data_IF_664095224224
#
_entry.id   IF_664095224224
#
_cell.length_a   1.000
_cell.length_b   1.000
_cell.length_c   1.000
_cell.angle_alpha   90.00
_cell.angle_beta   90.00
_cell.angle_gamma   90.00
#
_symmetry.space_group_name_H-M   'P 1'
#
loop_
_entity.id
_entity.type
_entity.pdbx_description
1 polymer ?
#
# COMPACT_ATOMS: atom_id res chain seq x y z
N UNK A 1 -3.62 -4.02 -15.84
CA UNK A 1 -4.65 -3.40 -14.36
C UNK A 1 -4.36 -2.03 -14.28
N UNK A 2 -4.97 -1.07 -14.69
CA UNK A 2 -4.63 0.05 -14.18
C UNK A 2 -5.10 0.78 -12.90
N UNK A 3 -4.29 1.68 -12.00
CA UNK A 3 -4.99 2.41 -10.88
C UNK A 3 -6.66 2.36 -10.81
N UNK A 4 -6.99 2.97 -11.35
CA UNK A 4 -8.88 3.09 -11.59
C UNK A 4 -9.40 1.68 -11.83
N UNK A 5 -8.72 0.83 -12.37
CA UNK A 5 -9.19 -0.74 -12.05
C UNK A 5 -9.00 -1.00 -11.15
N UNK A 6 -7.73 -1.11 -10.46
CA UNK A 6 -7.63 -1.66 -9.11
C UNK A 6 -8.16 -1.33 -7.98
N UNK A 7 -8.31 0.03 -7.82
CA UNK A 7 -8.89 0.99 -7.05
C UNK A 7 -10.73 0.74 -7.06
N UNK A 8 -11.20 0.73 -8.23
CA UNK A 8 -12.72 0.21 -8.47
C UNK A 8 -12.86 -1.34 -7.58
N UNK A 9 -11.50 -2.35 -7.80
CA UNK A 9 -11.58 -3.81 -7.87
C UNK A 9 -11.70 -3.54 -6.01
N UNK A 10 -10.82 -2.49 -5.81
CA UNK A 10 -10.59 -2.98 -4.04
C UNK A 10 -11.31 -2.11 -3.36
N UNK A 11 -12.41 -1.39 -3.56
CA UNK A 11 -13.49 -0.25 -3.30
C UNK A 11 -14.54 -1.63 -3.20
N UNK A 12 -14.68 -2.40 -3.62
CA UNK A 12 -15.97 -3.37 -3.42
C UNK A 12 -15.32 -4.94 -2.83
N UNK A 13 -14.78 -5.15 -1.98
CA UNK A 13 -13.70 -5.93 -0.98
C UNK A 13 -13.60 -4.83 0.83
N UNK A 14 -14.21 -3.70 0.49
CA UNK A 14 -14.11 -2.16 1.49
C UNK A 14 -15.12 -2.42 2.17
N UNK A 15 -15.11 -3.70 3.30
CA UNK A 15 -15.93 -4.03 4.01
C UNK A 15 -16.07 -3.60 5.45
N UNK A 16 -15.82 -2.26 6.07
CA UNK A 16 -15.69 -2.30 7.29
C UNK A 16 -16.58 -0.61 7.94
N UNK A 17 -16.67 -0.09 9.37
CA UNK A 17 -17.42 0.71 9.83
C UNK A 17 -17.30 1.92 9.22
N UNK A 18 -18.39 2.42 8.99
CA UNK A 18 -18.72 4.32 8.06
C UNK A 18 -17.37 4.13 7.49
N UNK A 19 -17.82 3.46 6.52
CA UNK A 19 -16.60 3.65 5.30
C UNK A 19 -17.25 5.22 4.56
N UNK A 20 -16.12 5.49 3.78
CA UNK A 20 -16.59 7.51 3.33
C UNK A 20 -16.50 8.23 4.65
N UNK A 21 -16.54 8.03 5.90
CA UNK A 21 -16.81 8.75 6.99
C UNK A 21 -15.74 8.28 7.88
N UNK A 22 -14.81 7.36 7.92
CA UNK A 22 -13.44 6.31 8.83
C UNK A 22 -12.21 6.84 8.06
N UNK A 23 -11.13 7.68 8.19
CA UNK A 23 -10.50 7.22 7.70
C UNK A 23 -9.22 6.69 8.40
N UNK A 24 -9.33 6.74 10.12
CA UNK A 24 -8.98 6.13 11.18
C UNK A 24 -8.68 4.17 10.85
N UNK A 25 -9.54 3.95 10.14
CA UNK A 25 -9.79 2.69 9.92
C UNK A 25 -8.45 2.05 8.86
N UNK A 26 -8.34 2.51 7.80
CA UNK A 26 -7.54 2.10 6.86
C UNK A 26 -6.37 2.78 7.07
N UNK A 27 -5.93 3.38 7.95
CA UNK A 27 -5.05 4.35 8.14
C UNK A 27 -4.10 3.46 9.20
N UNK A 28 -4.80 3.36 10.18
CA UNK A 28 -4.24 2.02 11.14
C UNK A 28 -4.24 1.18 10.46
N UNK A 29 -4.61 0.13 10.06
CA UNK A 29 -4.65 -0.94 8.74
C UNK A 29 -2.97 -1.01 7.95
N UNK A 30 -3.21 0.41 7.12
CA UNK A 30 -1.77 0.77 6.39
C UNK A 30 -0.48 0.49 7.13
N UNK A 31 -0.49 0.76 8.62
CA UNK A 31 0.55 1.33 9.34
C UNK A 31 0.79 -0.29 9.85
N UNK A 32 0.09 -1.23 10.00
CA UNK A 32 0.20 -2.37 10.44
C UNK A 32 0.69 -3.32 9.46
N UNK A 33 0.24 -2.98 7.80
CA UNK A 33 0.70 -3.69 6.86
C UNK A 33 2.10 -3.72 6.74
N UNK A 34 2.68 -2.05 6.36
CA UNK A 34 3.91 -1.43 6.56
C UNK A 34 4.79 -2.31 7.66
N UNK A 35 4.03 -2.68 8.82
CA UNK A 35 4.70 -3.25 10.11
C UNK A 35 5.14 -5.01 9.36
N UNK A 36 3.83 -5.26 8.99
CA UNK A 36 3.96 -6.64 8.31
C UNK A 36 5.63 -6.85 7.24
N UNK A 37 5.49 -6.15 6.51
CA UNK A 37 6.49 -5.99 5.46
C UNK A 37 7.76 -5.60 6.04
N UNK A 38 8.02 -4.71 7.10
CA UNK A 38 9.59 -5.06 8.27
C UNK A 38 9.62 -5.93 8.73
N UNK A 39 8.98 -6.52 9.05
CA UNK A 39 8.83 -7.79 9.83
C UNK A 39 9.21 -8.94 8.76
N UNK A 40 8.78 -9.17 7.96
CA UNK A 40 9.53 -9.78 6.93
C UNK A 40 10.59 -9.76 6.90
N UNK A 41 10.95 -8.19 6.43
CA UNK A 41 12.69 -8.18 5.70
C UNK A 41 13.63 -8.29 7.12
N UNK A 42 13.03 -7.96 8.34
CA UNK A 42 13.79 -8.25 9.25
C UNK A 42 14.24 -9.78 9.93
N UNK A 43 13.17 -10.65 9.60
CA UNK A 43 13.34 -11.84 9.50
C UNK A 43 14.25 -12.34 7.97
N UNK A 44 14.49 -12.34 6.74
CA UNK A 44 15.60 -11.95 5.74
C UNK A 44 16.99 -11.84 6.10
N UNK A 45 17.42 -10.88 6.84
CA UNK A 45 17.91 -10.18 7.37
C UNK A 45 19.28 -11.18 8.51
N UNK A 46 17.76 -11.76 9.21
CA UNK A 46 18.18 -12.71 10.65
C UNK A 46 18.65 -13.61 10.36
N UNK A 47 17.79 -14.87 9.40
CA UNK A 47 17.51 -16.06 9.37
C UNK A 47 18.09 -16.50 7.85
N UNK A 48 18.23 -15.58 6.74
CA UNK A 48 18.61 -15.79 5.43
C UNK A 48 20.07 -15.10 5.14
N UNK A 49 20.59 -14.34 6.64
CA UNK A 49 22.01 -13.51 5.91
C UNK A 49 21.20 -12.70 4.32
N UNK A 50 19.82 -11.98 4.57
CA UNK A 50 19.81 -10.37 3.42
C UNK A 50 19.27 -11.54 2.19
N UNK A 51 19.39 -12.62 2.23
CA UNK A 51 19.29 -13.53 1.09
C UNK A 51 17.53 -13.53 0.70
N UNK A 52 16.68 -13.17 -0.38
CA UNK A 52 15.49 -13.30 -0.71
C UNK A 52 15.31 -14.91 -1.49
N UNK A 53 14.53 -15.52 -0.74
CA UNK A 53 13.86 -16.88 -1.37
C UNK A 53 13.19 -16.70 -1.78
N UNK A 54 12.01 -17.47 -2.80
CA UNK A 54 11.01 -17.22 -3.62
C UNK A 54 9.86 -17.20 -2.56
N UNK A 55 9.61 -17.93 -1.77
CA UNK A 55 8.95 -17.81 0.09
C UNK A 55 8.96 -16.80 0.64
N UNK A 56 10.05 -16.08 0.72
CA UNK A 56 9.87 -14.73 1.50
C UNK A 56 9.22 -13.73 0.21
N UNK A 57 9.80 -13.95 -1.03
CA UNK A 57 9.50 -12.97 -1.93
C UNK A 57 7.86 -13.17 -1.99
N UNK A 58 7.12 -14.29 -2.08
CA UNK A 58 5.48 -14.24 -2.08
C UNK A 58 5.06 -13.65 -1.08
N UNK A 59 5.57 -13.54 0.04
CA UNK A 59 5.22 -13.09 1.13
C UNK A 59 5.39 -11.85 1.75
N UNK A 60 6.40 -10.98 0.69
CA UNK A 60 6.68 -9.89 0.57
C UNK A 60 5.63 -9.00 -0.39
N UNK A 61 5.05 -10.10 -1.30
CA UNK A 61 3.98 -9.68 -2.16
C UNK A 61 2.54 -9.36 -1.40
N UNK A 62 2.84 -10.62 -0.76
CA UNK A 62 1.05 -10.55 0.08
C UNK A 62 1.08 -9.09 0.52
N UNK A 63 1.99 -8.91 1.73
CA UNK A 63 1.88 -7.95 2.38
C UNK A 63 2.19 -6.44 1.62
N UNK A 64 2.97 -6.34 0.72
CA UNK A 64 2.61 -5.27 -0.02
C UNK A 64 1.33 -4.76 -1.14
N UNK A 65 0.75 -6.17 -0.80
CA UNK A 65 -0.33 -6.02 -1.57
C UNK A 65 -1.62 -5.72 -0.98
N UNK A 66 -1.44 -5.75 0.39
CA UNK A 66 -2.79 -5.36 1.78
C UNK A 66 -2.03 -3.65 2.06
N UNK A 67 -0.72 -3.40 1.65
CA UNK A 67 -0.47 -2.10 1.87
C UNK A 67 -0.77 -1.17 1.03
N UNK A 68 -1.03 -1.59 -0.85
CA UNK A 68 -1.71 -0.96 -1.64
C UNK A 68 -3.35 -0.96 -1.60
N UNK A 69 -3.65 -2.14 -1.11
CA UNK A 69 -5.06 -2.15 -0.73
C UNK A 69 -5.85 -1.21 0.23
N UNK A 70 -4.59 -0.70 1.23
CA UNK A 70 -5.12 0.24 2.20
C UNK A 70 -5.17 1.83 1.96
N UNK A 71 -4.29 1.96 1.23
CA UNK A 71 -3.21 2.93 0.40
C UNK A 71 -4.97 3.30 -0.94
N UNK A 72 -5.25 2.46 -1.02
CA UNK A 72 -6.46 2.18 -1.74
C UNK A 72 -7.80 3.00 -1.08
N UNK A 73 -8.08 2.01 0.07
CA UNK A 73 -9.28 2.49 0.56
C UNK A 73 -8.38 4.12 1.58
N UNK A 74 -7.64 4.47 1.73
CA UNK A 74 -7.39 6.08 2.38
C UNK A 74 -7.83 6.94 1.00
N UNK A 75 -6.89 6.45 -0.14
CA UNK A 75 -7.27 7.25 -1.05
C UNK A 75 -9.28 7.55 -1.42
N UNK A 76 -10.08 6.36 -1.35
CA UNK A 76 -11.55 6.38 -1.11
C UNK A 76 -12.08 7.09 -0.29
N UNK A 77 -11.28 7.22 1.45
CA UNK A 77 -12.10 8.02 1.88
C UNK A 77 -11.79 9.44 1.86
N UNK A 78 -10.59 10.07 0.90
CA UNK A 78 -10.59 10.72 0.60
C UNK A 78 -10.63 11.67 -0.44
N UNK A 79 -11.66 11.04 -1.04
CA UNK A 79 -12.01 11.20 -2.51
C UNK A 79 -10.73 11.47 -3.54
N UNK A 80 -10.39 10.84 -3.58
CA UNK A 80 -8.70 10.36 -3.82
C UNK A 80 -8.94 9.64 -5.27
N UNK A 81 -8.25 9.72 -6.42
CA UNK A 81 -7.76 8.78 -6.95
C UNK A 81 -6.86 7.93 -6.71
N UNK A 82 -5.94 6.41 -7.13
CA UNK A 82 -4.91 6.40 -7.12
C UNK A 82 -4.17 6.92 -8.20
N UNK A 83 -4.80 7.50 -9.33
CA UNK A 83 -4.27 8.20 -10.58
C UNK A 83 -3.40 9.40 -10.23
N UNK A 84 -4.39 9.84 -9.28
CA UNK A 84 -4.09 11.40 -8.81
C UNK A 84 -2.91 11.17 -8.03
N UNK A 85 -2.30 10.87 -7.13
CA UNK A 85 -1.82 10.45 -6.05
C UNK A 85 -0.36 10.57 -6.32
N UNK A 86 -0.39 9.37 -7.96
CA UNK A 86 0.30 8.66 -8.73
C UNK A 86 1.16 9.73 -9.35
N UNK A 87 0.75 10.34 -10.08
CA UNK A 87 0.44 11.41 -11.16
C UNK A 87 1.08 12.68 -9.99
N UNK A 88 0.78 13.35 -9.16
CA UNK A 88 1.50 14.12 -8.03
C UNK A 88 2.38 13.56 -7.25
N UNK A 89 2.59 12.22 -7.27
CA UNK A 89 3.63 11.98 -6.27
C UNK A 89 5.10 12.48 -7.56
N UNK A 90 5.33 11.94 -8.75
CA UNK A 90 6.02 11.84 -9.51
C UNK A 90 6.20 14.00 -10.12
N UNK A 91 5.28 14.35 -10.37
CA UNK A 91 5.43 15.69 -10.39
C UNK A 91 6.01 16.05 -9.22
N UNK A 92 5.62 16.05 -8.46
CA UNK A 92 6.44 16.80 -6.87
C UNK A 92 7.75 16.32 -6.80
N UNK A 93 8.07 14.69 -7.08
CA UNK A 93 9.83 14.36 -6.93
C UNK A 93 10.76 14.63 -7.93
N UNK A 94 10.27 14.77 -9.10
CA UNK A 94 10.85 15.67 -10.40
C UNK A 94 11.31 17.35 -10.14
N UNK A 95 10.53 17.91 -9.52
CA UNK A 95 10.82 18.89 -8.57
C UNK A 95 12.17 19.08 -7.80
N UNK A 96 12.18 18.34 -6.78
CA UNK A 96 12.62 17.82 -5.88
C UNK A 96 14.16 17.40 -6.47
N UNK A 97 14.19 16.50 -7.34
CA UNK A 97 15.62 16.27 -8.16
C UNK A 97 16.28 16.94 -9.45
N UNK A 98 15.72 18.06 -8.85
CA UNK A 98 16.40 19.14 -10.28
C UNK A 98 15.97 18.91 -11.77
N UNK A 99 14.74 18.71 -11.70
CA UNK A 99 14.81 18.01 -13.23
C UNK A 99 13.67 18.94 -13.70
#
# INVERSE_FOLDING_TARGET
MTFEEYQSAASKTALYPRRLENLEYPTLGLAGEAGEVANIVKKIQRDHGGLLTEETRAKLKDELGDVLWYISACADELDLTLGEIAAYNVDKLAKRHGK
#
